data_IF_189459325063
#
_entry.id   IF_189459325063
#
_cell.length_a   1.000
_cell.length_b   1.000
_cell.length_c   1.000
_cell.angle_alpha   90.00
_cell.angle_beta   90.00
_cell.angle_gamma   90.00
#
_symmetry.space_group_name_H-M   'P 1'
#
loop_
_entity.id
_entity.type
_entity.pdbx_description
1 polymer ?
#
# COMPACT_ATOMS: atom_id res chain seq x y z
N UNK A 1 29.81 43.76 -18.56
CA UNK A 1 29.29 42.47 -18.53
C UNK A 1 28.41 41.91 -17.73
N UNK A 2 27.49 41.23 -18.15
CA UNK A 2 26.73 40.72 -17.17
C UNK A 2 26.71 39.16 -17.54
N UNK A 3 27.17 38.55 -16.28
CA UNK A 3 27.45 37.23 -16.34
C UNK A 3 25.85 36.40 -16.00
N UNK A 4 25.48 35.58 -17.35
CA UNK A 4 24.07 35.26 -16.84
C UNK A 4 24.70 33.64 -16.22
N UNK A 5 24.38 32.95 -15.27
CA UNK A 5 24.31 32.04 -14.60
C UNK A 5 23.51 31.04 -15.16
N UNK A 6 23.44 30.00 -15.64
CA UNK A 6 22.86 28.80 -16.15
C UNK A 6 22.69 28.14 -14.90
N UNK A 7 21.80 28.45 -14.72
CA UNK A 7 20.79 27.01 -13.35
C UNK A 7 20.71 25.61 -14.44
N UNK A 8 21.80 24.80 -14.46
CA UNK A 8 20.84 23.63 -14.55
C UNK A 8 20.37 22.78 -13.90
N UNK A 9 19.08 22.52 -13.87
CA UNK A 9 17.83 21.66 -13.43
C UNK A 9 18.41 20.29 -13.11
N UNK A 10 18.79 19.50 -11.94
CA UNK A 10 18.56 18.51 -12.42
C UNK A 10 17.17 17.87 -12.87
N UNK A 11 17.02 17.37 -14.61
CA UNK A 11 16.20 16.62 -14.63
C UNK A 11 15.77 15.19 -14.20
N UNK A 12 14.59 15.12 -12.81
CA UNK A 12 14.50 13.53 -13.01
C UNK A 12 14.01 12.84 -13.64
N UNK A 13 14.33 12.29 -14.50
CA UNK A 13 13.87 11.34 -15.46
C UNK A 13 13.01 9.90 -14.95
N UNK A 14 11.12 10.37 -14.94
CA UNK A 14 10.81 8.90 -13.90
C UNK A 14 10.90 7.77 -14.86
N UNK A 15 10.79 6.23 -13.80
CA UNK A 15 11.04 5.05 -14.20
C UNK A 15 9.94 4.64 -14.81
N UNK A 16 9.96 4.48 -16.09
CA UNK A 16 8.74 3.91 -17.27
C UNK A 16 8.36 2.43 -16.97
N UNK A 17 9.19 1.64 -16.48
CA UNK A 17 9.68 0.09 -16.55
C UNK A 17 8.95 -0.68 -15.51
N UNK A 18 8.06 -0.99 -15.67
CA UNK A 18 6.69 -1.59 -14.71
C UNK A 18 7.18 -2.73 -13.77
N UNK A 19 8.25 -3.18 -14.49
CA UNK A 19 8.64 -4.64 -13.50
C UNK A 19 10.13 -3.84 -12.76
N UNK A 20 10.31 -2.59 -12.41
CA UNK A 20 11.47 -2.07 -11.55
C UNK A 20 10.70 -1.98 -10.54
N UNK A 21 11.18 -2.07 -8.98
CA UNK A 21 10.76 -1.69 -7.85
C UNK A 21 11.84 -0.68 -7.57
N UNK A 22 11.65 0.42 -8.31
CA UNK A 22 11.59 1.95 -8.40
C UNK A 22 10.32 2.79 -9.26
N UNK A 23 9.73 1.55 -10.28
CA UNK A 23 8.62 2.55 -10.78
C UNK A 23 7.27 2.48 -9.82
N UNK A 24 6.87 3.99 -9.59
CA UNK A 24 6.46 4.55 -8.49
C UNK A 24 4.90 4.55 -9.03
N UNK A 25 3.73 4.37 -8.92
CA UNK A 25 2.32 4.28 -9.84
C UNK A 25 1.81 5.61 -9.35
N UNK A 26 1.73 6.67 -10.93
CA UNK A 26 1.47 7.80 -10.80
C UNK A 26 0.00 8.15 -10.49
N UNK A 27 -0.37 9.22 -9.98
CA UNK A 27 -1.27 9.65 -9.48
C UNK A 27 -2.05 9.87 -10.56
N UNK A 28 -3.35 9.80 -10.58
CA UNK A 28 -4.49 9.77 -11.86
C UNK A 28 -4.34 8.52 -11.93
N UNK A 29 -3.87 7.59 -11.98
CA UNK A 29 -4.31 5.92 -12.24
C UNK A 29 -5.64 5.64 -11.71
N UNK A 30 -5.89 4.72 -12.05
CA UNK A 30 -7.27 4.17 -11.86
C UNK A 30 -7.34 2.97 -11.37
N UNK A 31 -8.02 2.56 -10.41
CA UNK A 31 -8.06 1.00 -9.72
C UNK A 31 -9.41 0.91 -10.32
N UNK A 32 -9.69 -0.15 -10.66
CA UNK A 32 -11.31 -0.54 -11.38
C UNK A 32 -10.98 -2.06 -10.54
N UNK A 33 -12.42 -1.98 -9.66
CA UNK A 33 -13.12 -3.16 -8.91
C UNK A 33 -14.23 -4.03 -10.00
N UNK A 34 -13.70 -5.22 -10.33
CA UNK A 34 -14.32 -5.70 -11.06
C UNK A 34 -15.61 -6.99 -10.64
N UNK A 35 -15.65 -6.74 -9.30
CA UNK A 35 -17.08 -7.88 -8.61
C UNK A 35 -17.07 -7.06 -7.02
N UNK A 36 -18.02 -7.15 -6.73
CA UNK A 36 -18.39 -6.92 -5.22
C UNK A 36 -17.59 -7.69 -4.44
N UNK A 37 -17.07 -6.81 -3.04
CA UNK A 37 -16.38 -7.58 -1.60
C UNK A 37 -16.94 -6.80 -0.81
N UNK A 38 -17.48 -8.10 0.13
CA UNK A 38 -17.71 -7.71 1.16
C UNK A 38 -16.99 -7.59 2.14
N UNK A 39 -16.89 -6.43 3.14
CA UNK A 39 -15.98 -6.23 4.38
C UNK A 39 -16.59 -6.40 5.54
N UNK A 40 -15.99 -7.10 6.38
CA UNK A 40 -16.97 -8.13 7.52
C UNK A 40 -17.59 -6.59 8.52
N UNK A 41 -18.33 -7.52 9.46
CA UNK A 41 -18.98 -6.37 10.66
C UNK A 41 -17.15 -6.08 11.32
N UNK A 42 -17.16 -4.93 12.64
CA UNK A 42 -16.16 -4.89 13.12
C UNK A 42 -14.47 -4.70 12.59
N UNK A 43 -14.39 -4.81 10.78
CA UNK A 43 -13.37 -4.50 10.22
C UNK A 43 -13.92 -3.20 9.32
N UNK A 44 -12.61 -2.93 9.16
CA UNK A 44 -12.23 -1.36 8.28
C UNK A 44 -11.64 -1.57 6.89
N UNK A 45 -11.40 -2.82 6.56
CA UNK A 45 -10.57 -3.57 5.79
C UNK A 45 -10.55 -5.27 5.49
N UNK A 46 -10.12 -5.55 4.02
CA UNK A 46 -10.07 -6.62 3.59
C UNK A 46 -8.80 -6.89 3.03
N UNK A 47 -8.37 -8.25 2.75
CA UNK A 47 -7.14 -8.51 2.16
C UNK A 47 -7.27 -9.09 0.44
N UNK A 48 -6.45 -8.65 -0.27
CA UNK A 48 -6.39 -9.46 -1.69
C UNK A 48 -5.08 -10.13 -2.04
N UNK A 49 -5.29 -11.03 -2.41
CA UNK A 49 -3.95 -11.81 -2.51
C UNK A 49 -3.94 -12.83 -3.75
N UNK A 50 -3.49 -13.53 -4.64
CA UNK A 50 -3.61 -13.96 -6.03
C UNK A 50 -5.36 -13.99 -6.30
N UNK A 51 -5.73 -12.93 -6.51
CA UNK A 51 -7.22 -12.37 -6.78
C UNK A 51 -8.46 -13.22 -5.87
N UNK A 52 -8.03 -13.14 -4.68
CA UNK A 52 -9.09 -14.02 -3.73
C UNK A 52 -9.15 -12.62 -2.68
N UNK A 53 -10.36 -12.53 -2.07
CA UNK A 53 -10.19 -12.02 -0.98
C UNK A 53 -10.09 -12.78 0.48
N UNK A 54 -9.57 -11.86 1.59
CA UNK A 54 -9.03 -13.09 2.87
C UNK A 54 -9.13 -11.95 3.63
N UNK A 55 -9.32 -12.60 4.51
CA UNK A 55 -9.05 -11.89 6.34
C UNK A 55 -8.02 -11.78 6.37
N UNK A 56 -7.14 -10.97 7.56
CA UNK A 56 -6.05 -11.04 8.06
C UNK A 56 -5.15 -12.38 8.08
N UNK A 57 -5.79 -13.33 9.38
CA UNK A 57 -5.32 -14.26 9.27
C UNK A 57 -5.45 -16.01 7.85
N UNK A 58 -5.98 -15.15 7.14
CA UNK A 58 -5.78 -15.75 5.79
C UNK A 58 -4.64 -15.71 4.35
N UNK A 59 -4.19 -14.59 4.80
CA UNK A 59 -3.11 -13.96 4.38
C UNK A 59 -1.91 -14.56 4.67
N UNK A 60 -0.87 -14.79 3.59
CA UNK A 60 0.87 -14.97 3.99
C UNK A 60 1.36 -13.87 3.29
N UNK A 61 1.66 -13.08 4.63
CA UNK A 61 2.00 -11.56 5.02
C UNK A 61 3.78 -11.19 3.95
N UNK A 62 4.47 -12.43 3.68
CA UNK A 62 5.54 -12.11 3.59
C UNK A 62 5.67 -12.35 1.94
N UNK A 63 4.50 -12.65 0.93
CA UNK A 63 4.10 -12.51 0.04
C UNK A 63 3.07 -10.98 -0.66
N UNK A 64 3.43 -10.57 -1.59
CA UNK A 64 2.75 -9.38 -1.92
C UNK A 64 1.38 -9.30 -1.19
N UNK A 65 0.52 -9.22 -1.50
CA UNK A 65 -0.32 -8.60 -0.71
C UNK A 65 -1.18 -7.20 -0.78
N UNK A 66 -2.75 -7.05 -1.22
CA UNK A 66 -3.22 -5.53 -1.02
C UNK A 66 -4.59 -5.94 -0.32
N UNK A 67 -4.16 -4.64 0.58
CA UNK A 67 -5.31 -4.66 1.62
C UNK A 67 -6.37 -2.91 1.21
N UNK A 68 -7.38 -3.65 1.14
CA UNK A 68 -8.64 -2.61 0.50
C UNK A 68 -9.50 -2.16 1.89
N UNK A 69 -8.98 -0.76 1.98
CA UNK A 69 -9.52 -0.05 3.06
C UNK A 69 -10.73 0.84 2.94
N UNK A 70 -11.70 1.11 3.75
CA UNK A 70 -13.11 1.85 3.90
C UNK A 70 -13.11 2.95 4.96
N UNK A 71 -13.62 3.65 5.20
CA UNK A 71 -13.63 4.89 6.47
C UNK A 71 -14.59 3.94 7.75
N UNK A 72 -13.95 4.26 8.42
CA UNK A 72 -14.58 3.27 10.42
C UNK A 72 -15.08 2.06 9.94
N UNK A 73 -15.40 1.39 11.05
CA UNK A 73 -15.73 0.35 11.00
C UNK A 73 -17.73 0.49 11.32
N UNK A 74 -17.68 -0.58 11.05
CA UNK A 74 -19.49 -1.19 11.05
C UNK A 74 -19.81 -2.51 11.91
N UNK A 75 -20.95 -2.45 12.33
CA UNK A 75 -21.21 -3.39 13.33
C UNK A 75 -22.11 -4.92 11.97
N UNK A 76 -22.58 -4.05 10.82
CA UNK A 76 -23.03 -4.73 9.94
C UNK A 76 -21.97 -4.72 8.68
N UNK A 77 -22.18 -6.65 7.81
CA UNK A 77 -21.07 -6.55 7.17
C UNK A 77 -21.36 -4.89 6.00
N UNK A 78 -20.38 -4.86 5.26
CA UNK A 78 -20.63 -3.67 3.87
C UNK A 78 -20.00 -4.16 3.08
N UNK A 79 -20.85 -3.63 1.39
CA UNK A 79 -20.34 -4.15 0.57
C UNK A 79 -19.43 -2.80 -0.26
N UNK A 80 -18.40 -3.27 -1.12
CA UNK A 80 -17.60 -1.79 -2.02
C UNK A 80 -18.57 -3.16 -3.25
N UNK A 81 -19.03 -2.36 -3.88
CA UNK A 81 -19.17 -2.41 -5.46
C UNK A 81 -18.42 -2.24 -6.30
N UNK A 82 -18.10 -2.75 -7.84
CA UNK A 82 -17.88 -2.39 -8.60
C UNK A 82 -17.52 -1.30 -9.10
N UNK A 83 -16.88 -0.82 -9.82
CA UNK A 83 -16.11 0.46 -10.20
C UNK A 83 -14.81 1.14 -9.51
N UNK A 84 -15.07 2.11 -10.64
CA UNK A 84 -13.86 3.28 -10.54
C UNK A 84 -12.95 4.03 -9.75
N UNK A 85 -12.14 3.62 -9.32
CA UNK A 85 -11.76 4.64 -8.49
C UNK A 85 -10.20 5.36 -8.24
N UNK A 86 -10.36 6.65 -8.59
CA UNK A 86 -9.01 7.65 -8.70
C UNK A 86 -8.33 7.46 -8.01
N UNK A 87 -6.80 7.42 -8.22
CA UNK A 87 -5.67 7.07 -7.17
C UNK A 87 -5.07 8.44 -7.16
N UNK A 88 -5.66 9.28 -6.28
CA UNK A 88 -5.32 10.44 -5.99
C UNK A 88 -3.80 10.80 -5.50
N UNK A 89 -3.32 9.77 -4.37
CA UNK A 89 -1.84 10.08 -4.34
C UNK A 89 -1.48 8.78 -3.63
N UNK A 90 0.17 8.84 -4.17
CA UNK A 90 0.57 7.08 -3.97
C UNK A 90 1.73 7.36 -3.20
N UNK A 91 2.10 7.06 -2.21
CA UNK A 91 3.03 6.80 -1.57
C UNK A 91 4.33 5.13 -0.97
N UNK A 92 5.12 5.35 -1.02
CA UNK A 92 6.01 4.39 -0.58
C UNK A 92 6.64 4.85 1.35
N UNK A 93 6.44 3.50 1.89
CA UNK A 93 6.44 3.43 3.53
C UNK A 93 7.47 2.36 3.78
N UNK A 94 8.17 2.15 4.31
CA UNK A 94 8.70 0.92 5.75
C UNK A 94 7.71 1.22 6.78
N UNK A 95 7.42 0.61 7.11
CA UNK A 95 6.32 0.09 8.91
C UNK A 95 7.27 -0.85 9.67
N UNK A 96 7.77 -0.80 10.89
CA UNK A 96 8.31 -1.52 11.42
C UNK A 96 7.01 -2.26 12.48
N UNK A 97 7.09 -3.78 11.70
CA UNK A 97 6.23 -4.78 13.10
C UNK A 97 6.90 -5.74 13.38
N UNK A 98 6.74 -4.77 14.72
CA UNK A 98 7.16 -5.65 15.64
C UNK A 98 6.01 -7.25 16.04
N UNK A 99 6.69 -8.14 15.24
CA UNK A 99 5.57 -9.46 15.69
C UNK A 99 5.82 -9.73 16.89
N UNK A 100 4.93 -8.90 17.60
CA UNK A 100 3.94 -9.18 19.05
C UNK A 100 3.43 -10.77 18.79
N UNK A 101 3.85 -11.34 19.49
CA UNK A 101 3.34 -12.90 19.38
C UNK A 101 1.77 -13.10 19.31
N UNK A 102 1.25 -13.96 18.75
CA UNK A 102 -0.33 -13.42 18.73
C UNK A 102 -0.83 -14.71 19.58
N UNK A 103 -0.69 -14.64 20.81
CA UNK A 103 -1.20 -15.01 22.46
C UNK A 103 -1.79 -13.78 23.02
N UNK A 104 -2.88 -13.73 23.20
CA UNK A 104 -3.48 -12.99 23.95
C UNK A 104 -3.38 -12.77 25.89
N UNK A 105 -1.64 -12.65 25.72
CA UNK A 105 -1.21 -13.09 27.62
C UNK A 105 -0.09 -11.83 27.74
N UNK A 106 0.05 -10.95 26.41
CA UNK A 106 0.97 -10.36 26.51
C UNK A 106 0.86 -8.77 27.16
N UNK A 107 -0.35 -8.41 27.70
CA UNK A 107 -0.59 -7.33 28.28
C UNK A 107 0.11 -7.83 30.05
N UNK A 108 -0.11 -8.89 30.51
CA UNK A 108 1.18 -9.42 31.66
C UNK A 108 2.12 -9.22 31.63
N UNK A 109 2.53 -9.18 30.25
CA UNK A 109 4.57 -9.40 29.94
C UNK A 109 5.22 -7.91 30.26
N UNK A 110 4.11 -6.96 29.63
CA UNK A 110 4.89 -5.80 29.85
C UNK A 110 5.05 -5.32 31.24
N UNK A 111 3.99 -5.59 32.37
CA UNK A 111 4.16 -4.95 33.53
C UNK A 111 5.27 -5.70 34.08
N UNK A 112 5.67 -7.04 34.18
CA UNK A 112 7.02 -7.66 34.65
C UNK A 112 8.07 -7.35 34.47
N UNK A 113 8.23 -6.91 32.68
CA UNK A 113 9.49 -6.10 32.13
C UNK A 113 10.12 -4.82 32.53
N UNK A 114 9.28 -4.19 33.59
CA UNK A 114 9.49 -2.87 34.05
C UNK A 114 9.99 -3.11 35.51
N UNK A 115 9.48 -3.91 36.02
CA UNK A 115 9.72 -4.62 37.27
C UNK A 115 11.53 -4.99 37.55
N UNK A 116 12.45 -5.28 36.35
CA UNK A 116 13.63 -5.99 36.10
C UNK A 116 14.17 -5.13 35.12
N UNK A 117 14.63 -4.42 35.63
CA UNK A 117 15.93 -3.54 35.26
C UNK A 117 17.01 -4.42 34.73
N UNK A 118 17.18 -4.91 33.74
CA UNK A 118 18.09 -5.32 33.13
C UNK A 118 18.29 -5.19 31.54
N UNK A 119 19.11 -4.65 31.03
CA UNK A 119 19.70 -4.03 29.27
C UNK A 119 19.45 -5.69 29.06
N UNK A 120 18.67 -6.14 28.02
CA UNK A 120 18.44 -7.00 27.12
C UNK A 120 18.10 -6.60 26.26
N UNK A 121 18.95 -6.53 25.00
CA UNK A 121 18.11 -6.12 23.61
C UNK A 121 17.34 -7.42 23.05
N UNK A 122 16.56 -7.10 23.14
CA UNK A 122 15.26 -8.01 22.22
C UNK A 122 15.81 -7.95 20.52
N UNK A 123 16.86 -8.96 20.34
CA UNK A 123 17.75 -8.99 18.60
C UNK A 123 16.78 -10.06 18.48
N UNK A 124 15.13 -9.99 18.71
CA UNK A 124 14.65 -10.70 17.66
C UNK A 124 14.26 -10.14 16.15
N UNK A 125 14.31 -11.20 15.34
CA UNK A 125 14.55 -10.49 13.87
C UNK A 125 13.07 -9.14 13.66
N UNK A 126 13.52 -8.31 13.50
CA UNK A 126 12.42 -7.01 13.27
C UNK A 126 12.46 -7.19 11.38
N UNK A 127 10.95 -7.67 11.17
CA UNK A 127 10.76 -7.58 10.06
C UNK A 127 10.11 -6.23 9.61
N UNK A 128 9.90 -6.04 8.13
CA UNK A 128 9.74 -4.79 7.95
C UNK A 128 9.07 -5.20 7.09
N UNK A 129 7.46 -4.32 6.85
CA UNK A 129 6.24 -4.32 5.78
C UNK A 129 6.47 -2.85 4.82
N UNK A 130 6.91 -3.28 3.46
CA UNK A 130 7.21 -2.22 2.22
C UNK A 130 5.97 -1.98 1.66
N UNK A 131 5.45 -0.86 2.03
CA UNK A 131 4.41 -0.46 1.81
C UNK A 131 3.95 0.45 0.78
N UNK A 132 3.28 0.09 -0.62
CA UNK A 132 2.92 1.48 -1.57
C UNK A 132 1.38 1.50 -1.35
N UNK A 133 1.25 2.53 -0.89
CA UNK A 133 -0.11 3.22 -0.24
C UNK A 133 -0.45 3.59 -1.29
N UNK A 134 -1.59 3.73 -1.33
CA UNK A 134 -2.90 4.39 -2.86
C UNK A 134 -3.51 5.23 -2.01
N UNK A 135 -4.19 6.51 -2.32
CA UNK A 135 -5.46 7.22 -1.86
C UNK A 135 -6.41 6.80 -2.76
N UNK A 136 -7.37 6.29 -2.67
CA UNK A 136 -8.68 5.85 -3.57
C UNK A 136 -9.73 7.23 -3.07
N UNK A 137 -10.35 7.38 -4.51
CA UNK A 137 -11.47 8.61 -4.83
C UNK A 137 -12.75 7.74 -5.48
N UNK A 138 -13.15 8.38 -5.14
CA UNK A 138 -14.72 7.60 -6.02
C UNK A 138 -15.71 8.71 -5.23
N UNK A 139 -16.98 8.99 -6.34
CA UNK A 139 -17.95 9.99 -6.00
C UNK A 139 -19.39 8.80 -5.17
N UNK A 140 -19.24 7.47 -6.16
CA UNK A 140 -20.04 6.86 -6.05
C UNK A 140 -20.36 6.42 -4.75
N UNK A 141 -19.12 5.66 -4.19
CA UNK A 141 -18.61 5.13 -3.17
C UNK A 141 -17.22 5.89 -2.14
N UNK A 142 -17.64 6.95 -1.43
CA UNK A 142 -16.86 8.02 -1.30
C UNK A 142 -16.22 7.35 0.33
N UNK A 143 -16.67 6.25 0.59
CA UNK A 143 -16.57 5.62 1.78
C UNK A 143 -15.24 4.51 1.45
N UNK A 144 -14.93 4.07 0.32
CA UNK A 144 -13.29 3.49 0.09
C UNK A 144 -12.21 4.46 -0.13
N UNK A 145 -11.42 4.17 0.55
CA UNK A 145 -10.39 5.54 0.98
C UNK A 145 -9.20 4.80 0.45
N UNK A 146 -8.66 3.88 0.24
CA UNK A 146 -7.58 3.45 0.38
C UNK A 146 -7.25 2.09 -0.11
N UNK A 147 -5.88 1.30 -1.27
CA UNK A 147 -5.55 0.27 -1.42
C UNK A 147 -4.42 0.19 -0.58
N UNK A 148 -3.48 -0.41 -0.24
CA UNK A 148 -2.13 -0.20 0.63
C UNK A 148 -2.04 -1.86 -0.18
N UNK A 149 -0.57 -2.21 -1.17
CA UNK A 149 -0.44 -3.08 -1.67
C UNK A 149 1.29 -3.24 -1.22
N UNK A 150 1.43 -4.37 -0.40
CA UNK A 150 2.66 -4.56 0.66
C UNK A 150 2.97 -5.89 0.65
N UNK A 151 3.97 -6.38 1.27
CA UNK A 151 4.76 -7.43 2.03
C UNK A 151 5.73 -6.97 2.73
N UNK A 152 6.09 -8.80 3.95
CA UNK A 152 7.25 -8.24 4.93
C UNK A 152 8.45 -9.52 4.07
N UNK A 153 9.25 -8.87 4.55
CA UNK A 153 10.92 -9.11 4.26
C UNK A 153 11.62 -8.67 5.40
N UNK A 154 12.70 -9.02 5.27
CA UNK A 154 13.93 -8.93 5.97
C UNK A 154 14.62 -7.42 6.08
N UNK A 155 14.90 -6.96 7.18
CA UNK A 155 15.59 -5.78 6.88
C UNK A 155 17.19 -5.33 5.97
N UNK A 156 16.69 -4.49 4.97
CA UNK A 156 18.03 -4.68 3.83
C UNK A 156 17.85 -5.09 2.64
N UNK A 157 16.82 -6.44 2.69
CA UNK A 157 17.07 -7.23 1.40
C UNK A 157 15.67 -6.82 0.68
N UNK A 158 14.61 -6.40 1.67
CA UNK A 158 13.01 -6.45 1.28
C UNK A 158 12.97 -5.47 0.16
N UNK A 159 11.89 -5.33 -0.50
CA UNK A 159 11.47 -4.07 -1.91
C UNK A 159 10.06 -3.86 -1.91
N UNK A 160 9.14 -2.58 -2.27
CA UNK A 160 8.47 -2.94 -2.46
C UNK A 160 7.99 -3.50 -3.72
N UNK A 161 6.49 -4.55 -3.53
CA UNK A 161 5.90 -5.03 -4.17
C UNK A 161 5.99 -3.88 -6.10
N UNK A 162 6.42 -4.46 -6.83
CA UNK A 162 6.62 -3.97 -8.60
C UNK A 162 4.81 -4.14 -8.86
N UNK A 163 4.33 -3.29 -9.85
CA UNK A 163 3.39 -2.80 -10.82
C UNK A 163 3.06 -4.34 -11.21
N UNK A 164 3.88 -5.08 -11.43
CA UNK A 164 3.10 -6.01 -12.07
C UNK A 164 2.90 -6.97 -11.25
N UNK A 165 3.90 -7.09 -9.86
CA UNK A 165 3.17 -7.70 -8.26
C UNK A 165 2.21 -7.69 -8.29
N UNK A 166 1.58 -6.70 -7.93
CA UNK A 166 1.06 -5.68 -8.00
C UNK A 166 -0.59 -6.26 -8.50
N UNK A 167 -0.39 -6.38 -9.85
CA UNK A 167 -1.39 -6.67 -10.71
C UNK A 167 -1.43 -8.34 -10.43
N UNK A 168 -0.56 -8.79 -10.44
CA UNK A 168 -0.96 -10.38 -10.18
C UNK A 168 -1.50 -10.96 -8.88
N UNK A 169 -1.29 -9.85 -7.67
CA UNK A 169 -2.01 -9.84 -6.40
C UNK A 169 -3.50 -9.40 -6.52
N UNK A 170 -3.82 -8.65 -7.21
CA UNK A 170 -5.46 -8.49 -7.42
C UNK A 170 -5.99 -9.22 -8.46
N UNK A 171 -5.52 -9.95 -9.56
CA UNK A 171 -5.64 -11.04 -10.51
C UNK A 171 -7.57 -10.16 -10.84
N UNK A 172 -7.57 -11.43 -11.64
CA UNK A 172 -9.41 -10.98 -12.15
C UNK A 172 -9.82 -10.30 -11.47
N UNK A 173 -9.80 -9.78 -10.07
CA UNK A 173 -10.69 -9.28 -8.79
C UNK A 173 -10.74 -7.92 -9.53
N UNK A 174 -9.73 -7.12 -9.31
CA UNK A 174 -9.28 -6.14 -9.87
C UNK A 174 -8.31 -5.40 -10.76
N UNK A 175 -8.22 -4.39 -11.53
CA UNK A 175 -6.98 -3.93 -12.22
C UNK A 175 -6.68 -2.23 -11.54
N UNK A 176 -5.35 -2.26 -11.99
CA UNK A 176 -4.96 -0.75 -11.98
C UNK A 176 -4.44 -0.18 -13.54
N UNK A 177 -5.27 0.64 -13.59
CA UNK A 177 -4.67 1.35 -15.24
C UNK A 177 -4.03 2.86 -14.83
N UNK A 178 -2.82 2.66 -15.67
CA UNK A 178 -2.24 3.82 -15.71
C UNK A 178 -2.48 4.91 -16.65
N UNK A 179 -2.61 6.45 -16.34
CA UNK A 179 -3.04 6.99 -16.92
C UNK A 179 -2.02 7.52 -18.29
N UNK A 180 -2.92 7.58 -19.36
CA UNK A 180 -2.43 7.87 -20.87
C UNK A 180 -1.44 9.05 -20.70
N UNK A 181 -0.25 8.44 -20.88
CA UNK A 181 0.46 9.98 -21.12
C UNK A 181 0.37 10.27 -22.43
N UNK A 182 -0.31 12.11 -22.40
CA UNK A 182 -0.42 12.72 -23.26
C UNK A 182 0.56 13.43 -23.69
N UNK A 183 1.22 13.18 -24.95
CA UNK A 183 2.25 13.23 -25.66
C UNK A 183 2.15 15.18 -25.84
N UNK A 184 1.45 15.41 -24.74
CA UNK A 184 1.58 17.20 -25.54
C UNK A 184 2.56 17.73 -24.46
N UNK A 185 3.55 18.17 -24.95
CA UNK A 185 4.20 18.86 -23.82
C UNK A 185 3.30 20.55 -23.96
N UNK A 186 3.24 20.55 -22.65
CA UNK A 186 2.75 22.09 -21.82
C UNK A 186 3.48 22.98 -22.40
N UNK A 187 3.69 23.66 -23.47
CA UNK A 187 4.19 24.75 -23.39
C UNK A 187 3.16 26.35 -22.85
N UNK A 188 4.73 26.46 -21.45
CA UNK A 188 4.74 27.48 -20.84
C UNK A 188 4.77 28.55 -21.62
N UNK A 189 3.47 29.28 -22.30
CA UNK A 189 3.66 30.61 -22.30
C UNK A 189 4.62 31.42 -21.59
N UNK A 190 5.23 32.57 -22.33
CA UNK A 190 6.11 33.38 -22.08
C UNK A 190 5.21 34.34 -20.82
#
# INVERSE_FOLDING_TARGET
MAMALALAGCQHTPVTDTSSIYFLIPAGATFTLHRPITIPPQEAHIYIQNGAVHRQRGTNLYYPHCKLGVKGISEAPRSVEPGDFEIRKVRRYVDDILLVGQSGLELAALDLRLAQGGGGGSDGPTEYMYVTAMRLHSERQPQVRSLHCQQLDDPGLGWYATYDEIRQTLGDLATIRLPVEDPTPRQKSP
#
